data_IF_263981745460
#
_entry.id   IF_263981745460
#
_cell.length_a   1.000
_cell.length_b   1.000
_cell.length_c   1.000
_cell.angle_alpha   90.00
_cell.angle_beta   90.00
_cell.angle_gamma   90.00
#
_symmetry.space_group_name_H-M   'P 1'
#
loop_
_entity.id
_entity.type
_entity.pdbx_description
1 polymer ?
#
# COMPACT_ATOMS: atom_id res chain seq x y z
N UNK A 1 -4.62 -1.55 4.30
CA UNK A 1 -4.17 -1.31 3.25
C UNK A 1 -5.21 -1.26 2.46
N UNK A 2 -6.52 -1.35 2.27
CA UNK A 2 -7.62 -0.99 1.66
C UNK A 2 -7.76 0.77 1.62
N UNK A 3 -7.28 1.25 2.28
CA UNK A 3 -6.94 2.80 3.02
C UNK A 3 -6.46 3.44 1.81
N UNK A 4 -5.24 2.62 1.71
CA UNK A 4 -3.65 3.05 1.09
C UNK A 4 -4.26 2.79 -0.33
N UNK A 5 -4.93 1.63 -0.58
CA UNK A 5 -5.10 1.60 -2.38
C UNK A 5 -6.34 2.63 -2.72
N UNK A 6 -7.34 3.15 -1.70
CA UNK A 6 -8.30 3.62 -2.06
C UNK A 6 -7.67 5.25 -2.55
N UNK A 7 -6.25 5.56 -1.26
CA UNK A 7 -5.42 7.32 -1.21
C UNK A 7 -4.91 7.02 -2.94
N UNK A 8 -4.21 5.63 -3.36
CA UNK A 8 -3.30 5.89 -4.89
C UNK A 8 -5.03 5.98 -5.71
N UNK A 9 -5.73 5.29 -5.83
CA UNK A 9 -6.94 5.31 -6.45
C UNK A 9 -6.95 6.78 -6.61
N UNK A 10 -7.53 7.74 -5.75
CA UNK A 10 -7.92 9.11 -5.56
C UNK A 10 -6.46 9.95 -5.86
N UNK A 11 -5.60 9.34 -6.07
CA UNK A 11 -4.68 10.50 -5.74
C UNK A 11 -4.08 11.07 -4.73
N UNK A 12 -4.34 10.71 -3.34
CA UNK A 12 -3.88 11.21 -2.42
C UNK A 12 -2.93 11.19 -1.63
N UNK A 13 -1.93 11.85 -2.54
CA UNK A 13 -0.37 11.72 -1.77
C UNK A 13 0.17 11.84 0.13
N UNK A 14 -1.08 13.02 0.38
CA UNK A 14 -0.67 13.41 1.43
C UNK A 14 -1.08 11.77 2.73
N UNK A 15 -2.29 11.46 2.25
CA UNK A 15 -2.76 10.29 3.33
C UNK A 15 -1.81 9.25 3.02
N UNK A 16 -1.11 9.11 1.96
CA UNK A 16 -0.03 8.08 1.79
C UNK A 16 1.30 8.41 2.51
N UNK A 17 1.21 9.86 2.83
CA UNK A 17 2.75 9.99 3.37
C UNK A 17 2.56 9.73 5.15
N UNK A 18 1.01 10.28 5.61
CA UNK A 18 0.71 10.24 6.54
C UNK A 18 0.86 8.76 7.36
N UNK A 19 -0.10 8.02 6.46
CA UNK A 19 0.03 6.48 6.73
C UNK A 19 1.19 5.66 6.63
N UNK A 20 2.21 6.32 6.28
CA UNK A 20 3.77 5.90 6.40
C UNK A 20 4.15 6.18 7.45
N UNK A 21 4.92 5.03 7.59
CA UNK A 21 5.88 4.72 9.21
C UNK A 21 7.34 6.11 8.82
N UNK A 22 7.33 6.60 9.80
CA UNK A 22 8.32 7.97 9.33
C UNK A 22 9.81 7.20 9.70
N UNK A 23 10.34 6.08 9.72
CA UNK A 23 11.26 5.43 9.89
C UNK A 23 11.77 5.29 8.25
N UNK A 24 10.69 4.77 7.42
CA UNK A 24 10.59 4.72 5.86
C UNK A 24 10.27 5.69 5.07
N UNK A 25 9.15 6.52 5.90
CA UNK A 25 8.88 8.00 4.90
C UNK A 25 9.66 8.79 4.25
N UNK A 26 9.30 8.65 2.95
CA UNK A 26 9.84 9.22 1.72
C UNK A 26 9.62 11.08 2.26
N UNK A 27 10.33 11.68 1.58
CA UNK A 27 10.14 12.91 1.90
C UNK A 27 8.92 13.43 1.40
N UNK A 28 8.82 13.11 -0.08
CA UNK A 28 8.00 13.55 -0.78
C UNK A 28 7.27 12.64 -1.63
N UNK A 29 6.05 12.37 -2.13
CA UNK A 29 5.56 11.11 -3.16
C UNK A 29 5.18 11.97 -3.79
N UNK A 30 5.24 11.53 -5.43
CA UNK A 30 4.92 12.14 -6.49
C UNK A 30 3.94 11.11 -7.31
N UNK A 31 2.57 10.86 -7.27
CA UNK A 31 1.83 10.24 -8.12
C UNK A 31 1.60 10.09 -9.81
N UNK A 32 1.49 9.25 -10.30
CA UNK A 32 1.29 9.49 -12.21
C UNK A 32 -0.30 9.08 -12.00
N UNK A 33 -0.61 11.17 -12.91
CA UNK A 33 -2.36 10.87 -12.60
C UNK A 33 -2.85 9.88 -13.81
N UNK A 34 -1.91 9.28 -15.11
CA UNK A 34 -2.26 8.87 -16.03
C UNK A 34 -1.89 7.24 -15.60
N UNK A 35 -1.91 6.79 -14.61
CA UNK A 35 -2.25 5.71 -14.07
C UNK A 35 -3.43 5.84 -13.28
N UNK A 36 -4.28 4.65 -13.34
CA UNK A 36 -5.73 4.74 -12.71
C UNK A 36 -5.47 2.98 -11.68
N UNK A 37 -5.49 3.18 -10.39
CA UNK A 37 -5.67 1.92 -9.88
C UNK A 37 -7.41 1.74 -9.49
N UNK A 38 -7.60 0.23 -9.96
CA UNK A 38 -8.95 0.27 -10.25
C UNK A 38 -9.69 -0.99 -9.13
N UNK A 39 -8.68 -2.23 -8.85
CA UNK A 39 -8.81 -3.32 -8.59
C UNK A 39 -7.73 -3.29 -7.29
N UNK A 40 -8.09 -4.37 -5.97
CA UNK A 40 -7.18 -4.73 -4.95
C UNK A 40 -7.84 -5.95 -4.66
N UNK A 41 -6.83 -7.15 -5.01
CA UNK A 41 -7.17 -8.15 -4.66
C UNK A 41 -6.54 -9.06 -3.11
N UNK A 42 -6.80 -8.83 -1.86
CA UNK A 42 -6.27 -9.49 -0.47
C UNK A 42 -6.24 -10.62 -0.75
N UNK A 43 -4.47 -11.11 -1.09
CA UNK A 43 -4.15 -12.92 -1.16
C UNK A 43 -4.10 -13.23 0.20
N UNK A 44 -3.39 -12.47 0.79
CA UNK A 44 -3.46 -12.83 2.54
C UNK A 44 -2.70 -12.51 3.51
N UNK A 45 -3.14 -12.21 4.98
CA UNK A 45 -3.03 -11.48 6.05
C UNK A 45 -2.02 -12.35 6.91
N UNK A 46 -1.15 -11.89 7.24
CA UNK A 46 -0.60 -12.15 8.82
C UNK A 46 -0.68 -11.26 9.70
N UNK A 47 -1.08 -12.09 10.84
CA UNK A 47 -0.96 -10.99 12.22
C UNK A 47 -1.97 -9.92 11.59
N UNK A 48 -1.35 -8.49 12.17
CA UNK A 48 -2.54 -7.02 12.22
C UNK A 48 -3.96 -7.42 12.69
N UNK A 49 -3.83 -8.27 13.94
CA UNK A 49 -4.92 -8.26 14.74
C UNK A 49 -5.04 -7.26 16.00
N UNK A 50 -6.05 -7.29 16.35
CA UNK A 50 -6.31 -6.40 17.93
C UNK A 50 -4.97 -6.45 18.82
N UNK A 51 -4.64 -7.20 18.75
CA UNK A 51 -3.18 -7.48 19.94
C UNK A 51 -2.13 -7.44 18.99
N UNK A 52 -2.29 -7.65 17.84
CA UNK A 52 -0.70 -7.47 17.24
C UNK A 52 -0.16 -6.24 16.85
N UNK A 53 1.24 -5.81 17.13
CA UNK A 53 2.09 -4.90 16.92
C UNK A 53 2.62 -4.48 15.61
N UNK A 54 2.20 -5.66 14.60
CA UNK A 54 2.19 -5.65 13.24
C UNK A 54 1.93 -6.56 12.55
N UNK A 55 1.98 -6.66 11.12
CA UNK A 55 1.03 -7.43 10.61
C UNK A 55 1.89 -7.34 9.24
N UNK A 56 1.65 -8.15 8.26
CA UNK A 56 1.87 -8.75 6.44
C UNK A 56 0.81 -8.91 5.65
N UNK A 57 0.53 -8.22 4.72
CA UNK A 57 -0.34 -8.21 3.60
C UNK A 57 -0.18 -8.53 2.25
N UNK A 58 -0.02 -9.61 1.87
CA UNK A 58 -0.03 -9.74 0.60
C UNK A 58 -1.06 -9.63 -0.49
N UNK A 59 -1.08 -8.77 -1.53
CA UNK A 59 -1.76 -8.26 -2.46
C UNK A 59 -1.82 -8.15 -3.93
N UNK A 60 -2.51 -8.10 -4.28
CA UNK A 60 -2.42 -8.09 -6.00
C UNK A 60 -3.51 -6.50 -6.39
N UNK A 61 -2.82 -5.07 -6.61
CA UNK A 61 -3.17 -4.26 -7.20
C UNK A 61 -2.97 -3.91 -8.53
N UNK A 62 -4.26 -3.72 -9.35
CA UNK A 62 -4.57 -3.77 -10.54
C UNK A 62 -4.32 -2.37 -11.18
N UNK A 63 -3.88 -2.25 -12.40
CA UNK A 63 -3.95 -0.33 -12.40
C UNK A 63 -3.92 -0.69 -14.59
N UNK A 64 -4.59 0.27 -14.59
CA UNK A 64 -4.31 0.96 -16.16
C UNK A 64 -4.00 2.03 -16.36
N UNK A 65 -3.33 2.51 -17.66
CA UNK A 65 -3.09 4.06 -17.95
C UNK A 65 -2.95 3.47 -19.59
N UNK A 66 -1.32 4.16 -19.86
CA UNK A 66 -0.65 4.00 -21.37
C UNK A 66 -0.83 2.42 -21.23
N UNK A 67 -0.39 1.55 -20.27
CA UNK A 67 -0.57 0.33 -20.57
C UNK A 67 -1.29 -0.15 -19.06
N UNK A 68 -1.76 -1.97 -19.11
CA UNK A 68 -2.55 -2.56 -18.30
C UNK A 68 -1.55 -3.23 -17.86
N UNK A 69 -1.57 -3.70 -16.38
CA UNK A 69 -0.46 -4.47 -15.36
C UNK A 69 -1.13 -4.40 -13.94
N UNK A 70 -0.61 -4.86 -13.07
CA UNK A 70 -0.48 -5.35 -11.48
C UNK A 70 0.58 -5.48 -10.86
N UNK A 71 0.73 -4.93 -9.59
CA UNK A 71 1.30 -4.81 -9.10
C UNK A 71 1.19 -6.24 -8.05
N UNK A 72 2.14 -7.17 -7.51
CA UNK A 72 1.97 -8.25 -6.43
C UNK A 72 3.07 -7.41 -5.26
N UNK A 73 2.35 -7.62 -4.09
CA UNK A 73 3.19 -6.94 -3.45
C UNK A 73 3.21 -7.59 -1.55
N UNK A 74 3.98 -7.90 -1.21
CA UNK A 74 4.22 -8.09 0.51
C UNK A 74 4.51 -7.12 1.17
N UNK A 75 3.52 -6.59 1.82
CA UNK A 75 3.84 -5.20 2.60
C UNK A 75 3.99 -5.16 4.14
N UNK A 76 4.59 -4.35 4.58
CA UNK A 76 5.11 -4.92 6.05
C UNK A 76 4.09 -3.58 6.53
N UNK A 77 3.56 -4.21 7.92
CA UNK A 77 2.56 -3.04 8.71
C UNK A 77 2.74 -2.86 9.64
N UNK A 78 3.31 -1.75 10.74
CA UNK A 78 3.14 -1.82 11.99
C UNK A 78 2.24 -1.00 12.89
N UNK A 79 1.78 -1.47 14.21
CA UNK A 79 0.97 -0.49 14.93
C UNK A 79 1.29 0.67 15.73
N UNK A 80 1.22 1.69 15.79
CA UNK A 80 1.69 2.71 16.81
C UNK A 80 0.61 3.12 17.61
N UNK A 81 0.37 3.03 18.78
CA UNK A 81 -1.01 3.33 19.11
C UNK A 81 -2.28 2.79 18.78
N UNK A 82 -3.28 3.30 18.08
CA UNK A 82 -4.17 2.82 17.50
C UNK A 82 -4.11 2.73 15.84
N UNK A 83 -2.93 3.35 15.48
CA UNK A 83 -2.91 3.38 14.12
C UNK A 83 -1.91 2.77 13.49
N UNK A 84 -1.71 1.84 12.08
CA UNK A 84 -1.67 1.16 11.50
C UNK A 84 -0.79 1.81 10.54
N UNK A 85 0.53 1.52 10.59
CA UNK A 85 1.55 2.39 8.90
C UNK A 85 2.13 1.67 8.11
N UNK A 86 1.94 2.14 7.35
CA UNK A 86 2.68 0.69 6.33
C UNK A 86 4.55 1.42 6.23
N UNK A 87 5.07 0.28 6.31
CA UNK A 87 6.99 0.49 6.57
C UNK A 87 7.35 0.06 5.41
N UNK A 88 7.25 -1.40 4.60
CA UNK A 88 7.89 -1.33 3.41
C UNK A 88 7.66 -2.45 2.88
N UNK A 89 7.68 -2.85 1.48
CA UNK A 89 7.59 -4.59 0.87
C UNK A 89 8.83 -5.22 1.07
N UNK A 90 8.42 -6.02 1.51
CA UNK A 90 9.04 -7.30 1.63
C UNK A 90 9.42 -7.80 0.35
N UNK A 91 8.45 -8.19 -0.92
CA UNK A 91 8.81 -8.68 -2.09
C UNK A 91 7.50 -7.34 -3.00
N UNK A 92 7.97 -6.93 -3.94
CA UNK A 92 7.19 -5.82 -5.20
C UNK A 92 7.50 -6.89 -6.37
N UNK A 93 6.41 -7.19 -7.23
CA UNK A 93 6.64 -7.66 -8.38
C UNK A 93 5.83 -6.93 -9.31
N UNK A 94 5.68 -6.23 -10.19
CA UNK A 94 5.08 -5.38 -11.29
C UNK A 94 4.46 -6.29 -12.53
N UNK A 95 3.43 -6.50 -13.34
CA UNK A 95 3.68 -7.19 -14.28
C UNK A 95 2.77 -6.86 -14.85
N UNK A 96 2.64 -6.49 -16.45
CA UNK A 96 1.89 -5.87 -17.85
C UNK A 96 1.18 -7.04 -18.43
#
# INVERSE_FOLDING_TARGET
MRSRFSAFALGDAGYLLRSWHPTTRPAELTLDPDVRWYRLDIERTERGGPFDTDGVVEFVAHYKGAERGSLHEVSRFVRDGRDWFYVDAVTADRRA
#
